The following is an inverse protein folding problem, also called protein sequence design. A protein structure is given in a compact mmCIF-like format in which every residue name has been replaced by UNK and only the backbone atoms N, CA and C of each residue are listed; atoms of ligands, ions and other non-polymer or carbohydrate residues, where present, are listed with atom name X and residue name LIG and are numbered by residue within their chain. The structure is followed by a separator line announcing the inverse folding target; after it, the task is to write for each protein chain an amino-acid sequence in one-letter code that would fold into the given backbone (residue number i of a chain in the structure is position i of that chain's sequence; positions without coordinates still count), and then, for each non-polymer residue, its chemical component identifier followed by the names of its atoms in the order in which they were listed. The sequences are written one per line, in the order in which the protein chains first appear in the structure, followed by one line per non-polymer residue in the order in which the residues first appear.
data_IF_707902815872
#
_entry.id   IF_707902815872
#
_cell.length_a   1.000
_cell.length_b   1.000
_cell.length_c   1.000
_cell.angle_alpha   90.00
_cell.angle_beta   90.00
_cell.angle_gamma   90.00
#
_symmetry.space_group_name_H-M   'P 1'
#
loop_
_entity.id
_entity.type
_entity.pdbx_description
1 polymer ?
#
# COMPACT_ATOMS: atom_id res chain seq x y z
N UNK A 1 1.47 13.59 9.67
CA UNK A 1 1.09 12.05 10.18
C UNK A 1 1.69 11.85 9.30
N UNK A 2 2.40 10.27 9.49
CA UNK A 2 2.90 9.23 8.28
C UNK A 2 1.84 8.12 8.94
N UNK A 3 1.03 7.56 7.96
CA UNK A 3 0.08 6.41 8.30
C UNK A 3 0.66 5.12 7.13
N UNK A 4 1.06 4.04 7.71
CA UNK A 4 0.87 3.13 6.80
C UNK A 4 -0.59 2.06 7.02
N UNK A 5 -1.60 2.99 7.81
CA UNK A 5 -2.70 1.95 7.63
C UNK A 5 -3.71 2.77 6.57
N UNK A 6 -3.94 1.13 5.60
CA UNK A 6 -4.82 1.69 4.16
C UNK A 6 -6.29 2.13 4.77
N UNK A 7 -6.73 2.02 5.58
CA UNK A 7 -7.77 2.13 6.00
C UNK A 7 -7.91 4.09 6.26
N UNK A 8 -6.99 4.48 6.47
CA UNK A 8 -6.76 5.97 7.34
C UNK A 8 -6.28 6.38 5.58
N UNK A 9 -5.41 5.99 5.14
CA UNK A 9 -5.24 5.91 3.55
C UNK A 9 -6.73 6.18 2.67
N UNK A 10 -7.80 5.57 2.85
CA UNK A 10 -8.77 5.43 2.35
C UNK A 10 -9.82 6.29 2.56
N UNK A 11 -10.04 7.29 2.92
CA UNK A 11 -10.64 8.62 3.59
C UNK A 11 -10.88 8.81 2.18
N UNK A 12 -11.94 10.08 1.60
CA UNK A 12 -12.51 10.64 0.36
C UNK A 12 -11.62 12.15 0.20
N UNK A 13 -11.22 12.72 1.24
CA UNK A 13 -10.30 13.67 1.71
C UNK A 13 -9.43 13.80 1.77
N UNK A 14 -8.93 12.63 2.01
CA UNK A 14 -7.23 12.08 1.99
C UNK A 14 -6.39 12.64 1.33
N UNK A 15 -5.36 13.56 1.30
CA UNK A 15 -4.58 13.82 0.34
C UNK A 15 -3.05 13.13 0.79
N UNK A 16 -2.82 12.30 -0.11
CA UNK A 16 -1.70 11.60 0.16
C UNK A 16 -0.68 11.22 -0.55
N UNK A 17 0.68 11.47 -0.01
CA UNK A 17 1.59 11.61 -0.39
C UNK A 17 2.53 10.61 -0.48
N UNK A 18 3.25 9.80 -1.58
CA UNK A 18 4.43 8.60 -1.26
C UNK A 18 5.71 9.39 -1.56
N UNK A 19 6.65 8.56 -0.81
CA UNK A 19 8.07 9.30 -0.79
C UNK A 19 8.72 8.07 -1.28
N UNK A 20 9.20 8.43 -2.40
CA UNK A 20 10.31 7.54 -3.41
C UNK A 20 11.58 8.43 -3.13
N UNK A 21 12.41 7.63 -3.96
CA UNK A 21 13.67 8.30 -4.17
C UNK A 21 13.94 9.68 -4.97
N UNK A 22 12.87 10.23 -6.24
CA UNK A 22 12.63 11.09 -6.64
C UNK A 22 12.04 12.34 -5.57
N UNK A 23 11.39 12.05 -4.59
CA UNK A 23 11.08 12.85 -3.75
C UNK A 23 9.57 12.75 -3.08
N UNK A 24 8.91 13.75 -2.39
CA UNK A 24 7.03 13.31 -2.55
C UNK A 24 6.50 13.75 -3.32
N UNK A 25 5.85 12.65 -4.15
CA UNK A 25 4.59 12.58 -5.22
C UNK A 25 3.14 12.66 -4.90
N UNK A 26 2.29 13.28 -5.22
CA UNK A 26 0.88 12.70 -4.96
C UNK A 26 0.37 11.79 -5.66
N UNK A 27 -0.11 10.97 -5.27
CA UNK A 27 -0.60 10.01 -5.30
C UNK A 27 -2.05 9.78 -4.90
N UNK A 28 -3.20 9.21 -6.29
CA UNK A 28 -4.20 8.05 -5.05
C UNK A 28 -4.05 7.44 -4.56
N UNK A 29 -4.93 6.88 -3.94
CA UNK A 29 -5.42 5.77 -3.00
C UNK A 29 -4.73 4.33 -3.58
N UNK A 30 -5.67 4.40 -4.57
CA UNK A 30 -5.19 2.86 -5.64
C UNK A 30 -4.02 2.86 -6.22
N UNK A 31 -3.22 3.80 -6.59
CA UNK A 31 -1.87 3.63 -7.36
C UNK A 31 -0.90 3.72 -5.84
N UNK A 32 -1.13 4.01 -4.83
CA UNK A 32 0.08 3.59 -3.66
C UNK A 32 0.89 2.26 -3.91
N UNK A 33 2.14 2.20 -3.31
CA UNK A 33 2.65 1.00 -3.91
C UNK A 33 2.36 -0.04 -2.66
N UNK A 34 2.18 0.42 -1.55
CA UNK A 34 1.64 -0.13 -0.45
C UNK A 34 0.18 -0.84 -0.64
N UNK A 35 -1.34 -0.18 -1.07
CA UNK A 35 -2.15 -0.93 -1.69
C UNK A 35 -2.06 -1.50 -2.64
N UNK A 36 -1.30 -1.44 -3.98
CA UNK A 36 -1.25 -2.56 -4.56
C UNK A 36 -0.27 -3.94 -4.17
N UNK A 37 0.35 -3.46 -3.47
CA UNK A 37 0.78 -5.12 -3.16
C UNK A 37 -0.03 -6.11 -1.82
N UNK A 38 -0.99 -4.79 -0.80
CA UNK A 38 -1.78 -5.63 -0.34
C UNK A 38 -2.99 -6.72 -1.13
N UNK A 39 -2.92 -5.56 -1.89
CA UNK A 39 -4.46 -6.33 -3.64
C UNK A 39 -3.59 -7.63 -3.81
N UNK A 40 -2.16 -7.58 -4.32
CA UNK A 40 -1.56 -9.00 -4.96
C UNK A 40 -1.56 -10.10 -3.52
N UNK A 41 -1.19 -9.49 -2.32
CA UNK A 41 -1.28 -10.63 -1.10
C UNK A 41 -2.12 -11.16 -1.01
N UNK A 42 -3.79 -10.22 -0.61
CA UNK A 42 -4.59 -10.49 -0.88
C UNK A 42 -5.58 -11.45 -2.00
N UNK A 43 -5.04 -11.46 -3.26
CA UNK A 43 -5.62 -12.30 -4.51
C UNK A 43 -4.68 -14.06 -3.79
N UNK A 44 -3.65 -13.67 -3.84
CA UNK A 44 -2.86 -14.82 -3.56
C UNK A 44 -1.75 -15.38 -2.56
N UNK A 45 -3.02 -15.45 -1.21
CA UNK A 45 -1.78 -15.36 0.05
C UNK A 45 -1.45 -16.47 0.30
N UNK A 46 -1.86 -17.56 -0.68
CA UNK A 46 -1.32 -19.16 -0.64
C UNK A 46 0.12 -19.01 -0.70
N UNK A 47 0.47 -18.24 -2.17
CA UNK A 47 1.78 -18.17 -2.11
C UNK A 47 2.91 -17.12 -1.37
N UNK A 48 2.47 -16.45 -0.72
CA UNK A 48 3.18 -15.71 0.20
C UNK A 48 3.29 -16.91 1.46
N UNK A 49 2.31 -16.95 1.92
CA UNK A 49 2.54 -18.61 2.97
C UNK A 49 3.38 -19.17 2.65
N UNK A 50 3.42 -19.94 1.70
CA UNK A 50 4.46 -21.21 1.09
C UNK A 50 5.98 -20.73 1.18
N UNK A 51 6.25 -19.61 1.48
CA UNK A 51 7.90 -19.23 2.33
C UNK A 51 8.28 -19.41 3.67
N UNK A 52 7.09 -19.53 4.69
CA UNK A 52 7.38 -19.03 5.63
C UNK A 52 6.98 -20.54 6.62
N UNK A 53 7.30 -21.49 5.90
CA UNK A 53 6.69 -22.72 6.79
C UNK A 53 7.79 -23.98 5.86
N UNK A 54 9.40 -23.84 5.60
CA UNK A 54 10.26 -24.41 5.61
C UNK A 54 11.40 -23.83 6.72
#
# INVERSE_FOLDING_TARGET
MSTHSPILASLPEATIFELSDSGLQRRNYEDLELVQNWKLFLDAPERFLRHLGS
#
